data_IF_430780488319
#
_entry.id   IF_430780488319
#
_cell.length_a   1.000
_cell.length_b   1.000
_cell.length_c   1.000
_cell.angle_alpha   90.00
_cell.angle_beta   90.00
_cell.angle_gamma   90.00
#
_symmetry.space_group_name_H-M   'P 1'
#
loop_
_entity.id
_entity.type
_entity.pdbx_description
1 polymer ?
#
# COMPACT_ATOMS: atom_id res chain seq x y z
N UNK A 1 19.21 10.73 7.48
CA UNK A 1 18.37 11.15 6.35
C UNK A 1 17.45 12.55 5.98
N UNK A 2 17.87 13.14 4.78
CA UNK A 2 17.50 14.36 4.22
C UNK A 2 15.87 14.94 4.77
N UNK A 3 15.09 13.71 4.53
CA UNK A 3 13.43 13.52 4.59
C UNK A 3 13.33 11.99 5.13
N UNK A 4 12.34 11.85 6.04
CA UNK A 4 12.14 10.65 5.86
C UNK A 4 10.85 10.14 5.05
N UNK A 5 11.31 8.82 4.93
CA UNK A 5 11.07 8.29 3.88
C UNK A 5 10.41 6.70 3.78
N UNK A 6 9.85 5.90 2.83
CA UNK A 6 9.87 4.45 3.12
C UNK A 6 10.90 3.63 2.77
N UNK A 7 11.17 2.69 3.38
CA UNK A 7 12.35 1.63 2.85
C UNK A 7 12.00 0.32 3.21
N UNK A 8 13.07 -0.81 2.50
CA UNK A 8 12.27 -1.92 2.82
C UNK A 8 13.90 -2.77 3.28
N UNK A 9 13.49 -2.97 4.50
CA UNK A 9 14.38 -3.94 4.79
C UNK A 9 14.31 -5.83 4.73
N UNK A 10 15.19 -6.26 4.53
CA UNK A 10 15.30 -7.63 4.25
C UNK A 10 16.02 -8.12 4.98
N UNK A 11 15.31 -9.17 5.63
CA UNK A 11 16.09 -10.19 6.86
C UNK A 11 16.03 -11.53 5.99
N UNK A 12 17.62 -11.90 6.09
CA UNK A 12 17.59 -13.06 5.50
C UNK A 12 18.06 -14.25 6.95
N UNK A 13 17.94 -15.52 6.20
CA UNK A 13 18.00 -16.72 7.41
C UNK A 13 18.89 -17.96 7.07
N UNK A 14 19.92 -18.28 7.26
CA UNK A 14 21.00 -19.24 6.59
C UNK A 14 20.01 -20.53 6.54
N UNK A 15 20.00 -21.22 5.74
CA UNK A 15 19.44 -22.69 5.84
C UNK A 15 20.62 -23.57 5.82
N UNK A 16 20.46 -23.96 7.03
CA UNK A 16 22.25 -24.52 7.66
C UNK A 16 22.38 -25.86 6.96
N UNK A 17 21.45 -26.57 6.52
CA UNK A 17 21.14 -27.58 5.44
C UNK A 17 21.86 -28.04 4.10
N UNK A 18 21.54 -26.29 3.69
CA UNK A 18 22.08 -25.80 2.41
C UNK A 18 23.14 -24.85 1.86
N UNK A 19 23.31 -24.72 3.40
CA UNK A 19 24.83 -23.11 3.06
C UNK A 19 24.09 -22.14 2.45
N UNK A 20 22.84 -21.95 2.33
CA UNK A 20 21.80 -20.81 1.79
C UNK A 20 21.44 -19.96 2.39
N UNK A 21 21.72 -18.39 1.97
CA UNK A 21 21.08 -17.27 2.69
C UNK A 21 19.67 -17.11 2.02
N UNK A 22 18.76 -17.64 2.92
CA UNK A 22 17.37 -17.31 1.87
C UNK A 22 16.42 -15.78 2.79
N UNK A 23 16.41 -14.92 1.59
CA UNK A 23 15.43 -14.01 2.17
C UNK A 23 13.95 -14.50 2.67
N UNK A 24 13.82 -14.87 4.27
CA UNK A 24 12.43 -14.60 4.86
C UNK A 24 11.44 -13.91 5.24
N UNK A 25 11.72 -12.46 5.55
CA UNK A 25 11.09 -11.32 5.55
C UNK A 25 11.19 -9.68 4.60
N UNK A 26 10.40 -9.35 4.28
CA UNK A 26 10.53 -7.92 3.54
C UNK A 26 9.63 -6.91 4.64
N UNK A 27 10.41 -6.24 5.24
CA UNK A 27 9.58 -5.14 6.20
C UNK A 27 9.67 -3.93 5.68
N UNK A 28 8.93 -3.31 5.47
CA UNK A 28 8.62 -1.86 4.90
C UNK A 28 8.18 -1.09 5.79
N UNK A 29 9.37 -0.27 5.83
CA UNK A 29 9.51 0.95 7.25
C UNK A 29 9.46 2.11 6.65
N UNK A 30 9.27 3.03 7.52
CA UNK A 30 9.51 4.48 7.35
C UNK A 30 10.50 5.10 8.14
N UNK A 31 11.78 5.38 7.58
CA UNK A 31 12.97 5.47 8.20
C UNK A 31 12.90 7.54 8.31
N UNK A 32 12.99 8.07 9.02
CA UNK A 32 13.54 9.37 9.74
C UNK A 32 14.67 9.20 9.90
N UNK A 33 14.84 10.45 10.99
CA UNK A 33 15.84 11.03 11.53
C UNK A 33 16.04 10.31 13.20
N UNK A 34 15.32 9.22 13.41
CA UNK A 34 14.98 8.96 14.97
C UNK A 34 15.46 7.80 14.97
N UNK A 35 16.69 7.54 16.10
CA UNK A 35 17.45 5.71 16.43
C UNK A 35 16.11 4.98 16.44
N UNK A 36 16.32 3.85 15.41
CA UNK A 36 15.37 3.11 15.26
C UNK A 36 15.84 1.82 15.70
N UNK A 37 15.30 1.24 16.19
CA UNK A 37 15.84 -0.78 17.03
C UNK A 37 14.55 -1.23 16.45
N UNK A 38 15.46 -2.28 15.69
CA UNK A 38 14.54 -3.69 15.28
C UNK A 38 15.45 -4.95 16.04
N UNK A 39 14.23 -5.44 16.49
CA UNK A 39 14.05 -6.71 17.13
C UNK A 39 13.14 -8.09 16.12
N UNK A 40 14.58 -9.20 16.21
CA UNK A 40 13.78 -10.38 15.13
C UNK A 40 14.21 -11.18 16.11
N UNK A 41 13.59 -12.02 17.19
CA UNK A 41 14.47 -13.49 17.01
C UNK A 41 14.53 -14.39 15.98
N UNK A 42 15.85 -14.88 16.04
CA UNK A 42 16.09 -15.48 14.85
C UNK A 42 15.27 -16.67 14.83
N UNK A 43 15.20 -17.61 16.13
CA UNK A 43 14.21 -18.91 15.51
C UNK A 43 12.77 -18.56 15.58
N UNK A 44 12.02 -17.70 15.65
CA UNK A 44 10.86 -17.17 15.29
C UNK A 44 10.89 -16.72 14.12
N UNK A 45 11.78 -16.66 13.22
CA UNK A 45 11.76 -15.84 11.91
C UNK A 45 11.14 -17.27 11.31
N UNK A 46 10.66 -16.77 10.05
CA UNK A 46 9.73 -18.19 8.78
C UNK A 46 10.84 -18.69 8.06
N UNK A 47 10.89 -19.90 8.05
CA UNK A 47 11.96 -20.51 6.76
C UNK A 47 11.97 -20.39 5.22
N UNK A 48 10.13 -19.61 5.40
CA UNK A 48 9.95 -19.66 3.94
C UNK A 48 9.43 -17.58 3.88
N UNK A 49 9.78 -17.45 2.52
CA UNK A 49 9.38 -16.07 2.43
C UNK A 49 7.88 -15.71 2.68
N UNK A 50 7.85 -15.05 3.41
CA UNK A 50 6.43 -13.97 3.98
C UNK A 50 5.57 -13.08 3.32
N UNK A 51 4.97 -12.69 3.24
CA UNK A 51 4.33 -11.28 2.65
C UNK A 51 3.73 -10.12 3.64
N UNK A 52 3.95 -11.15 4.91
CA UNK A 52 3.06 -10.30 6.36
C UNK A 52 4.38 -9.94 7.16
N UNK A 53 4.70 -9.28 7.70
CA UNK A 53 5.27 -9.17 8.68
C UNK A 53 5.01 -10.01 10.03
N UNK A 54 6.00 -10.98 10.19
CA UNK A 54 5.41 -11.98 11.63
C UNK A 54 5.64 -11.07 12.58
N UNK A 55 4.36 -11.49 13.51
CA UNK A 55 4.12 -10.48 14.77
C UNK A 55 5.38 -10.56 16.12
N UNK A 56 6.36 -11.47 15.68
CA UNK A 56 7.92 -11.56 16.65
C UNK A 56 8.67 -10.51 16.30
N UNK A 57 8.09 -9.90 14.72
CA UNK A 57 9.50 -8.68 14.55
C UNK A 57 8.69 -7.29 15.57
N UNK A 58 9.71 -6.35 15.89
CA UNK A 58 8.96 -5.51 16.65
C UNK A 58 10.02 -3.84 16.01
N UNK A 59 9.61 -3.21 15.98
CA UNK A 59 10.19 -1.74 15.62
C UNK A 59 10.06 -0.58 16.50
N UNK A 60 11.22 -0.13 17.14
CA UNK A 60 10.62 0.60 17.63
C UNK A 60 11.38 2.24 17.67
N UNK A 61 11.16 3.55 18.60
CA UNK A 61 11.96 4.31 18.45
C UNK A 61 11.86 5.65 17.04
N UNK A 62 10.39 5.20 16.16
CA UNK A 62 10.21 6.09 15.31
C UNK A 62 8.83 6.89 15.04
N UNK A 63 8.21 8.00 15.98
CA UNK A 63 7.20 8.14 15.74
C UNK A 63 6.80 8.30 14.14
N UNK A 64 7.60 8.37 12.97
CA UNK A 64 6.67 7.91 11.78
C UNK A 64 6.77 6.74 11.45
N UNK A 65 7.36 5.77 11.94
CA UNK A 65 7.23 4.40 11.28
C UNK A 65 5.84 3.84 12.55
N UNK A 66 5.68 4.03 13.60
CA UNK A 66 4.77 3.48 14.67
C UNK A 66 3.46 4.25 13.94
N UNK A 67 3.05 5.21 13.66
CA UNK A 67 2.33 5.93 12.64
C UNK A 67 1.83 5.14 11.21
N UNK A 68 3.24 5.08 10.17
CA UNK A 68 2.72 4.29 9.46
C UNK A 68 2.37 2.82 9.71
N UNK A 69 2.80 1.82 10.86
CA UNK A 69 2.38 0.54 11.26
C UNK A 69 1.33 0.77 11.24
N UNK A 70 0.27 2.16 12.27
CA UNK A 70 -0.98 1.94 12.38
C UNK A 70 -1.71 2.01 11.26
N UNK A 71 -1.43 3.02 10.03
CA UNK A 71 -1.71 2.87 9.12
C UNK A 71 -2.32 1.76 8.10
N UNK A 72 -1.28 1.02 8.07
CA UNK A 72 -1.28 -0.12 7.33
C UNK A 72 -2.04 -1.15 8.23
N UNK A 73 -2.04 -1.31 9.13
CA UNK A 73 -2.22 -2.43 9.79
C UNK A 73 -4.16 -2.05 9.95
N UNK A 74 -4.48 -0.55 9.52
CA UNK A 74 -5.78 0.02 9.30
C UNK A 74 -6.50 -0.01 8.25
N UNK A 75 -5.54 -0.28 7.34
CA UNK A 75 -5.43 -0.56 6.22
C UNK A 75 -5.74 -2.07 5.22
N UNK A 76 -5.05 -2.92 6.06
CA UNK A 76 -5.25 -4.73 5.95
C UNK A 76 -6.59 -5.16 5.87
N UNK A 77 -7.52 -4.79 6.58
CA UNK A 77 -9.22 -5.98 6.42
C UNK A 77 -9.25 -5.32 4.91
N UNK A 78 -9.38 -4.06 4.66
CA UNK A 78 -9.55 -3.55 2.95
C UNK A 78 -9.17 -3.88 1.69
N UNK A 79 -7.41 -3.98 1.97
CA UNK A 79 -6.70 -5.02 1.19
C UNK A 79 -7.10 -6.01 0.62
N UNK A 80 -7.43 -6.95 2.14
CA UNK A 80 -7.26 -8.12 2.18
C UNK A 80 -8.63 -8.11 1.42
N UNK A 81 -10.00 -7.82 1.71
CA UNK A 81 -11.21 -7.86 1.05
C UNK A 81 -11.24 -7.59 -0.55
N UNK A 82 -10.34 -6.74 -0.73
CA UNK A 82 -9.92 -6.50 -2.31
C UNK A 82 -9.29 -7.06 -2.93
N UNK A 83 -7.95 -8.09 -2.58
CA UNK A 83 -7.65 -9.08 -3.34
C UNK A 83 -9.05 -10.10 -3.18
N UNK A 84 -9.87 -10.25 -2.47
CA UNK A 84 -10.38 -11.70 -2.34
C UNK A 84 -11.65 -11.32 -3.54
N UNK A 85 -12.16 -9.70 -3.54
CA UNK A 85 -13.05 -9.49 -4.35
C UNK A 85 -12.31 -9.31 -5.84
N UNK A 86 -11.49 -8.94 -6.36
CA UNK A 86 -10.27 -9.60 -7.24
C UNK A 86 -10.41 -10.53 -8.15
N UNK A 87 -10.41 -11.29 -7.13
CA UNK A 87 -10.06 -13.09 -7.36
C UNK A 87 -11.81 -13.67 -7.57
N UNK A 88 -13.01 -13.10 -7.08
CA UNK A 88 -14.15 -13.30 -7.51
C UNK A 88 -14.28 -12.79 -8.70
N UNK A 89 -13.87 -11.72 -9.46
CA UNK A 89 -14.34 -10.82 -10.41
C UNK A 89 -13.46 -11.54 -11.12
N UNK A 90 -12.55 -11.97 -11.57
CA UNK A 90 -11.46 -12.57 -12.24
C UNK A 90 -12.16 -13.59 -12.02
N UNK A 91 -12.43 -14.55 -11.48
CA UNK A 91 -12.99 -16.34 -11.76
C UNK A 91 -14.55 -16.26 -12.35
N UNK A 92 -15.33 -15.07 -12.35
CA UNK A 92 -16.44 -14.82 -12.94
C UNK A 92 -16.72 -14.19 -14.16
N UNK A 93 -15.32 -13.44 -14.45
CA UNK A 93 -15.26 -13.21 -16.06
C UNK A 93 -14.84 -14.13 -17.18
N UNK A 94 -13.88 -14.47 -16.48
CA UNK A 94 -13.40 -16.25 -17.09
C UNK A 94 -14.23 -17.27 -17.54
N UNK A 95 -15.40 -17.54 -16.52
CA UNK A 95 -16.30 -18.32 -16.73
C UNK A 95 -17.42 -17.92 -17.82
N UNK A 96 -17.67 -16.41 -17.66
CA UNK A 96 -18.56 -15.71 -18.31
C UNK A 96 -18.12 -16.04 -19.96
N UNK A 97 -16.95 -15.59 -20.06
CA UNK A 97 -15.63 -15.85 -21.61
C UNK A 97 -15.42 -17.21 -22.04
N UNK A 98 -15.78 -18.02 -20.84
CA UNK A 98 -15.68 -19.76 -21.63
C UNK A 98 -16.33 -20.42 -21.99
N UNK A 99 -18.31 -19.75 -21.65
CA UNK A 99 -19.16 -20.58 -21.94
C UNK A 99 -19.20 -20.81 -23.84
N UNK A 100 -18.74 -22.21 -24.05
CA UNK A 100 -19.16 -22.09 -25.61
C UNK A 100 -20.13 -22.26 -26.20
N UNK A 101 -21.49 -22.47 -25.31
CA UNK A 101 -22.68 -22.51 -25.64
C UNK A 101 -22.94 -21.61 -25.77
N UNK A 102 -22.06 -19.96 -25.99
CA UNK A 102 -22.90 -18.73 -26.89
C UNK A 102 -23.54 -17.88 -25.87
N UNK A 103 -23.59 -18.22 -24.13
CA UNK A 103 -25.12 -17.76 -23.04
C UNK A 103 -24.36 -16.51 -22.43
N UNK A 104 -22.52 -16.18 -22.51
CA UNK A 104 -22.39 -15.08 -21.97
C UNK A 104 -23.18 -14.56 -21.28
N UNK A 105 -23.56 -15.41 -20.11
CA UNK A 105 -23.88 -14.58 -18.78
C UNK A 105 -22.82 -13.41 -18.14
N UNK A 106 -22.71 -12.31 -18.45
CA UNK A 106 -21.25 -11.42 -17.66
C UNK A 106 -22.04 -11.31 -16.48
N UNK A 107 -23.52 -11.31 -16.21
CA UNK A 107 -23.76 -10.42 -14.91
C UNK A 107 -23.16 -10.67 -14.11
N UNK A 108 -22.95 -12.14 -13.21
CA UNK A 108 -21.63 -12.31 -12.33
C UNK A 108 -20.88 -11.89 -11.87
N UNK A 109 -19.84 -11.56 -12.99
CA UNK A 109 -18.80 -11.01 -13.58
C UNK A 109 -18.99 -9.31 -13.51
N UNK A 110 -20.27 -8.53 -13.33
CA UNK A 110 -20.37 -6.94 -13.35
C UNK A 110 -20.94 -7.03 -11.86
N UNK A 111 -21.85 -8.13 -11.27
CA UNK A 111 -22.38 -7.47 -9.48
C UNK A 111 -20.89 -7.59 -8.93
N UNK A 112 -19.81 -8.46 -8.76
CA UNK A 112 -18.63 -9.00 -8.65
C UNK A 112 -17.72 -7.72 -8.84
N UNK A 113 -17.51 -6.95 -10.29
CA UNK A 113 -17.06 -5.41 -10.20
C UNK A 113 -17.59 -4.39 -9.51
N UNK A 114 -18.88 -4.08 -9.30
CA UNK A 114 -19.36 -3.19 -8.44
C UNK A 114 -19.27 -3.18 -7.17
N UNK A 115 -19.06 -4.47 -6.37
CA UNK A 115 -18.81 -5.31 -5.25
C UNK A 115 -17.37 -4.49 -4.69
N UNK A 116 -16.45 -4.97 -5.92
CA UNK A 116 -14.79 -4.59 -6.15
C UNK A 116 -14.47 -3.25 -5.75
N UNK A 117 -15.43 -2.60 -6.99
CA UNK A 117 -15.08 -0.73 -7.16
C UNK A 117 -15.75 -0.07 -5.48
N UNK A 118 -16.26 -0.28 -5.01
CA UNK A 118 -17.15 -0.25 -3.75
C UNK A 118 -15.96 -0.10 -2.57
N UNK A 119 -15.02 -1.68 -2.65
CA UNK A 119 -14.32 -1.94 -1.98
C UNK A 119 -13.22 -0.56 -2.01
N UNK A 120 -12.63 -0.31 -3.16
CA UNK A 120 -11.62 0.65 -3.39
C UNK A 120 -12.26 1.96 -3.07
N UNK A 121 -13.25 2.31 -3.87
CA UNK A 121 -14.04 3.54 -2.64
C UNK A 121 -13.70 3.98 -1.02
N UNK A 122 -13.70 2.43 -0.59
CA UNK A 122 -13.91 2.28 0.61
C UNK A 122 -11.94 2.98 1.31
N UNK A 123 -11.25 1.86 0.69
CA UNK A 123 -9.42 2.30 0.68
C UNK A 123 -9.47 3.68 0.20
N UNK A 124 -9.94 4.48 -0.62
CA UNK A 124 -9.71 5.41 -0.95
C UNK A 124 -10.03 6.86 0.56
N UNK A 125 -11.49 6.38 0.53
CA UNK A 125 -12.08 7.08 1.65
C UNK A 125 -11.02 7.15 3.45
N UNK A 126 -10.71 5.91 3.42
CA UNK A 126 -9.42 5.01 4.07
C UNK A 126 -8.54 6.01 4.42
N UNK A 127 -7.83 6.12 2.97
CA UNK A 127 -6.50 6.97 2.90
C UNK A 127 -6.80 8.36 2.80
N UNK A 128 -8.02 8.80 2.54
CA UNK A 128 -8.37 10.36 2.38
C UNK A 128 -8.20 11.15 3.79
N UNK A 129 -9.10 10.50 5.05
CA UNK A 129 -9.05 10.42 6.30
C UNK A 129 -7.79 10.32 7.07
N UNK A 130 -7.02 9.46 6.44
CA UNK A 130 -5.64 9.40 7.00
C UNK A 130 -4.90 10.42 7.29
N UNK A 131 -5.27 10.88 5.22
CA UNK A 131 -4.11 12.34 5.06
C UNK A 131 -4.51 13.55 5.77
N UNK A 132 -5.92 13.55 6.28
CA UNK A 132 -6.41 14.96 6.60
C UNK A 132 -6.02 14.86 8.37
N UNK A 133 -6.22 13.73 8.83
CA UNK A 133 -5.97 13.76 10.26
C UNK A 133 -4.33 13.62 10.67
N UNK A 134 -3.43 13.55 9.70
CA UNK A 134 -2.08 13.68 9.84
C UNK A 134 -1.35 14.44 8.32
N UNK A 135 -1.78 15.87 8.51
CA UNK A 135 -1.63 16.59 7.27
C UNK A 135 -0.33 17.23 7.47
N UNK A 136 0.26 17.24 8.84
CA UNK A 136 1.75 17.39 8.62
C UNK A 136 2.84 16.05 8.51
N UNK A 137 2.38 15.18 8.40
CA UNK A 137 3.14 13.89 9.01
C UNK A 137 3.86 13.67 6.94
N UNK A 138 5.21 13.07 6.80
CA UNK A 138 5.76 12.43 5.98
C UNK A 138 5.25 11.41 5.82
N UNK A 139 4.57 11.04 6.52
CA UNK A 139 3.92 9.61 6.53
C UNK A 139 2.07 9.74 5.62
N UNK A 140 1.57 10.82 5.50
CA UNK A 140 0.40 11.51 4.65
C UNK A 140 1.10 12.07 3.68
N UNK A 141 2.14 12.10 3.32
CA UNK A 141 2.72 12.54 2.16
C UNK A 141 2.90 11.14 0.59
N UNK A 142 3.42 10.16 2.13
CA UNK A 142 3.89 9.30 1.23
C UNK A 142 2.34 8.31 0.82
N UNK A 143 1.36 8.02 1.16
CA UNK A 143 0.18 7.89 1.57
C UNK A 143 -0.76 8.21 0.17
N UNK A 144 -0.50 9.86 0.23
CA UNK A 144 -0.78 10.89 -0.86
C UNK A 144 -0.54 10.12 -2.33
N UNK A 145 0.59 9.59 -2.37
CA UNK A 145 1.34 9.68 -3.28
C UNK A 145 1.00 7.92 -3.92
N UNK A 146 0.41 7.02 -2.70
CA UNK A 146 -0.25 5.85 -3.09
C UNK A 146 -1.44 6.06 -3.96
N UNK A 147 -2.10 6.97 -3.56
CA UNK A 147 -3.18 7.35 -4.00
C UNK A 147 -3.43 7.83 -5.87
N UNK A 148 -2.14 8.52 -6.46
CA UNK A 148 -1.86 9.27 -7.59
C UNK A 148 -1.87 7.63 -8.51
N UNK A 149 -1.87 6.46 -8.14
CA UNK A 149 -1.56 5.51 -8.67
C UNK A 149 -3.06 4.95 -9.27
N UNK A 150 -3.92 5.40 -8.91
CA UNK A 150 -5.42 4.84 -9.15
C UNK A 150 -6.59 5.24 -9.72
N UNK A 151 -7.61 5.02 -9.96
CA UNK A 151 -8.15 5.69 -11.29
C UNK A 151 -8.95 7.02 -11.29
N UNK A 152 -8.57 7.58 -9.83
CA UNK A 152 -8.85 9.06 -9.62
C UNK A 152 -8.17 9.83 -10.75
N UNK A 153 -8.89 10.88 -11.36
CA UNK A 153 -8.26 11.26 -12.04
C UNK A 153 -7.74 12.77 -11.60
N UNK A 154 -6.67 13.79 -12.67
CA UNK A 154 -5.95 14.96 -11.77
C UNK A 154 -6.49 16.04 -10.54
N UNK A 155 -7.94 16.42 -11.29
CA UNK A 155 -8.85 16.98 -10.10
C UNK A 155 -8.62 16.35 -8.79
N UNK A 156 -8.85 14.83 -8.27
CA UNK A 156 -9.22 14.18 -6.98
C UNK A 156 -7.38 14.56 -6.50
N UNK A 157 -6.49 14.13 -7.38
CA UNK A 157 -4.86 14.47 -6.84
C UNK A 157 -4.81 15.57 -6.03
N UNK A 158 -4.91 16.67 -7.43
CA UNK A 158 -4.48 17.93 -6.17
C UNK A 158 -5.63 18.68 -5.11
N UNK A 159 -7.11 17.69 -5.08
CA UNK A 159 -7.66 17.77 -4.09
C UNK A 159 -7.29 17.05 -2.40
N UNK A 160 -6.71 15.86 -3.10
CA UNK A 160 -5.83 15.16 -1.96
C UNK A 160 -4.75 15.80 -1.58
N UNK A 161 -3.73 16.26 -2.46
CA UNK A 161 -2.72 17.31 -2.25
C UNK A 161 -2.63 18.53 -1.42
N UNK A 162 -3.96 19.24 -1.56
CA UNK A 162 -4.68 20.33 -0.76
C UNK A 162 -4.56 20.09 0.45
N UNK A 163 -5.06 19.01 1.05
CA UNK A 163 -5.30 18.68 2.33
C UNK A 163 -3.99 18.28 3.01
N UNK A 164 -2.87 18.33 2.42
CA UNK A 164 -1.54 18.21 3.29
C UNK A 164 -1.08 19.47 3.83
N UNK A 165 -0.44 20.04 4.93
CA UNK A 165 -0.21 21.18 5.40
C UNK A 165 0.89 21.65 4.09
N UNK A 166 0.70 22.98 4.25
CA UNK A 166 1.67 23.85 3.21
C UNK A 166 3.21 23.65 3.57
N UNK A 167 3.96 23.47 4.75
CA UNK A 167 5.48 23.16 4.41
C UNK A 167 5.57 21.81 4.10
N UNK A 168 4.42 20.65 4.07
CA UNK A 168 4.82 19.54 3.06
C UNK A 168 4.65 19.13 2.28
N UNK A 169 3.75 20.22 1.49
CA UNK A 169 3.67 20.41 0.07
C UNK A 169 5.02 21.25 -0.21
N UNK A 170 5.35 22.32 0.18
CA UNK A 170 6.37 22.96 -0.41
C UNK A 170 8.28 22.25 -0.36
N UNK A 171 8.02 21.16 0.26
CA UNK A 171 8.93 20.33 0.26
C UNK A 171 9.59 19.66 -0.51
N UNK A 172 10.86 19.22 -0.65
CA UNK A 172 11.66 18.58 -2.14
C UNK A 172 10.69 17.46 -2.22
N UNK A 173 10.06 16.27 -1.49
CA UNK A 173 9.45 15.56 -1.52
C UNK A 173 8.20 16.36 -2.34
N UNK A 174 7.18 16.93 -1.46
CA UNK A 174 5.75 17.22 -2.01
C UNK A 174 5.66 18.27 -3.49
N UNK A 175 6.63 18.57 -3.75
CA UNK A 175 7.01 19.32 -5.34
C UNK A 175 7.53 18.15 -6.29
N UNK A 176 8.44 17.14 -5.63
CA UNK A 176 8.43 16.23 -6.93
C UNK A 176 7.29 15.14 -6.44
N UNK A 177 6.39 14.86 -5.46
CA UNK A 177 5.02 14.18 -5.92
C UNK A 177 4.14 14.90 -6.99
N UNK A 178 3.90 16.07 -6.81
CA UNK A 178 3.18 17.01 -7.33
C UNK A 178 3.66 17.41 -9.23
N UNK A 179 4.94 17.36 -9.07
CA UNK A 179 5.52 17.02 -10.75
C UNK A 179 5.16 15.93 -11.05
N UNK A 180 5.57 14.40 -10.38
CA UNK A 180 5.14 13.31 -10.63
C UNK A 180 4.04 13.40 -11.53
N UNK A 181 2.46 13.88 -10.41
CA UNK A 181 1.28 13.55 -10.63
C UNK A 181 0.82 14.34 -12.34
N UNK A 182 1.04 15.31 -12.49
CA UNK A 182 1.27 16.20 -13.50
C UNK A 182 1.83 15.24 -14.77
N UNK A 183 2.98 14.61 -14.62
CA UNK A 183 2.99 14.14 -15.60
C UNK A 183 2.46 12.88 -15.81
N UNK A 184 1.45 12.20 -15.30
CA UNK A 184 0.90 10.73 -15.55
C UNK A 184 -0.27 11.36 -16.60
N UNK A 185 0.22 10.51 -17.81
CA UNK A 185 -1.20 11.20 -18.66
C UNK A 185 -2.81 10.45 -18.96
N UNK A 186 -3.32 12.18 -19.05
CA UNK A 186 -4.98 11.54 -18.96
C UNK A 186 -5.29 10.81 -20.16
N UNK A 187 -5.84 9.46 -19.71
CA UNK A 187 -6.46 8.97 -20.99
C UNK A 187 -7.95 9.54 -20.76
N UNK A 188 -7.97 9.96 -22.04
CA UNK A 188 -9.55 10.35 -22.37
C UNK A 188 -10.28 9.06 -22.68
N UNK A 189 -10.80 8.58 -22.08
CA UNK A 189 -11.64 7.14 -22.59
C UNK A 189 -12.36 7.34 -23.37
#
# INVERSE_FOLDING_TARGET
>A
VESPEMRCITIYKNDSQRGEWKSTVKLPIFVDNSSMTLEAPYDSLPTKSSKTVPGCIKITGSPANDLYMKYDKGLEPLSTLNSTLFEKYRVAYYYAKADELGRKNMQPAYDALEELENCKDEIYRYKVKFIQENSDSPVALYVAGTLAITKYGRGEINKVLALLSEPLRNSLKGKALEKRLNNIPVYVG
#
